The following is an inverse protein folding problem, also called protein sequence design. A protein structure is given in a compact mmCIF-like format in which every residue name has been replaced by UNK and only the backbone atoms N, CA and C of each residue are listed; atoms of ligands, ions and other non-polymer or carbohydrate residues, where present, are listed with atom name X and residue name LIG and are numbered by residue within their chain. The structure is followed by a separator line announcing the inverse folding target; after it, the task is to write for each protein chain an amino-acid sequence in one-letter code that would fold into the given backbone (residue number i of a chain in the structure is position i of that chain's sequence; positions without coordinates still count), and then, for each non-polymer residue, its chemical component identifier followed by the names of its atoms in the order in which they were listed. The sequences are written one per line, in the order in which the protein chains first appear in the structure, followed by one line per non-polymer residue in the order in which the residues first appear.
data_IF_931359319359
#
_entry.id   IF_931359319359
#
_cell.length_a   1.000
_cell.length_b   1.000
_cell.length_c   1.000
_cell.angle_alpha   90.00
_cell.angle_beta   90.00
_cell.angle_gamma   90.00
#
_symmetry.space_group_name_H-M   'P 1'
#
loop_
_entity.id
_entity.type
_entity.pdbx_description
1 polymer ?
#
# COMPACT_ATOMS: atom_id res chain seq x y z
N UNK A 1 -21.14 12.66 22.21
CA UNK A 1 -19.75 11.55 22.12
C UNK A 1 -19.98 10.68 21.13
N UNK A 2 -19.28 10.70 20.12
CA UNK A 2 -19.55 9.42 19.47
C UNK A 2 -19.16 8.36 19.44
N UNK A 3 -19.81 7.13 19.60
CA UNK A 3 -19.71 6.24 20.44
C UNK A 3 -18.92 5.01 19.81
N UNK A 4 -18.44 5.37 18.52
CA UNK A 4 -17.42 4.52 17.54
C UNK A 4 -15.88 4.93 17.87
N UNK A 5 -14.95 4.24 17.91
CA UNK A 5 -13.66 4.97 17.68
C UNK A 5 -13.32 4.93 16.22
N UNK A 6 -12.89 6.99 15.99
CA UNK A 6 -12.35 7.10 14.61
C UNK A 6 -11.09 7.53 15.05
N UNK A 7 -10.22 6.62 14.12
CA UNK A 7 -8.59 6.27 14.44
C UNK A 7 -8.27 7.76 13.30
N UNK A 8 -7.60 8.63 13.58
CA UNK A 8 -6.92 9.72 12.60
C UNK A 8 -5.17 9.31 12.80
N UNK A 9 -4.39 8.55 11.77
CA UNK A 9 -2.93 8.49 11.82
C UNK A 9 -2.56 9.42 11.25
N UNK A 10 -1.80 10.02 11.10
CA UNK A 10 -0.33 10.84 10.56
C UNK A 10 0.83 9.92 10.46
N UNK A 11 1.52 9.74 8.94
CA UNK A 11 2.28 8.70 9.04
C UNK A 11 3.39 9.50 8.38
N UNK A 12 4.93 9.37 8.52
CA UNK A 12 5.60 9.92 7.66
C UNK A 12 7.14 8.49 7.59
N UNK A 13 7.45 8.51 6.48
CA UNK A 13 8.36 7.71 5.62
C UNK A 13 9.04 8.40 5.00
N UNK A 14 10.36 7.52 5.65
CA UNK A 14 12.20 7.89 4.93
C UNK A 14 12.29 6.28 3.70
N UNK A 15 12.67 5.95 2.76
CA UNK A 15 13.41 4.91 2.22
C UNK A 15 14.31 5.55 1.77
N UNK A 16 15.55 4.67 1.65
CA UNK A 16 17.02 4.85 1.27
C UNK A 16 17.32 3.35 0.85
N UNK A 17 17.25 3.06 -0.37
CA UNK A 17 18.30 2.08 -0.93
C UNK A 17 19.53 2.35 -1.85
N UNK A 18 20.67 1.42 -1.53
CA UNK A 18 21.40 1.69 -2.97
C UNK A 18 21.91 0.61 -2.93
N UNK A 19 22.05 -0.33 -4.36
CA UNK A 19 21.95 -1.78 -4.62
C UNK A 19 23.84 -1.67 -5.64
N UNK A 20 24.38 -2.93 -5.05
CA UNK A 20 25.62 -2.74 -5.46
C UNK A 20 25.90 -3.12 -6.95
N UNK A 21 24.83 -3.61 -7.74
CA UNK A 21 25.25 -3.66 -9.56
C UNK A 21 23.77 -3.45 -9.52
N UNK A 22 23.95 -2.51 -11.01
CA UNK A 22 22.69 -1.96 -11.55
C UNK A 22 22.64 -3.16 -13.01
N UNK A 23 21.40 -2.68 -13.40
CA UNK A 23 20.56 -3.31 -14.57
C UNK A 23 21.33 -3.31 -15.57
N UNK A 24 21.75 -4.84 -16.18
CA UNK A 24 22.77 -4.69 -17.32
C UNK A 24 22.53 -5.33 -18.15
N UNK A 25 21.70 -4.70 -19.16
CA UNK A 25 21.08 -4.80 -20.54
C UNK A 25 22.06 -5.58 -21.39
N UNK A 26 21.26 -6.80 -22.06
CA UNK A 26 22.61 -7.39 -23.20
C UNK A 26 21.91 -7.28 -24.49
N UNK A 27 22.35 -6.32 -25.21
CA UNK A 27 21.48 -6.88 -26.59
C UNK A 27 22.66 -7.63 -27.64
N UNK A 28 21.61 -8.50 -28.54
CA UNK A 28 22.37 -8.60 -30.16
C UNK A 28 22.17 -7.96 -31.61
N UNK A 29 23.10 -7.24 -31.18
CA UNK A 29 22.25 -6.02 -32.82
C UNK A 29 21.43 -5.01 -32.19
N UNK A 30 20.12 -4.82 -32.81
CA UNK A 30 18.80 -3.77 -31.82
C UNK A 30 18.56 -4.20 -31.36
N UNK A 31 18.57 -6.30 -31.02
CA UNK A 31 17.41 -6.49 -30.20
C UNK A 31 17.94 -7.06 -28.63
N UNK A 32 17.11 -6.73 -28.02
CA UNK A 32 17.49 -6.93 -26.55
C UNK A 32 17.10 -8.03 -26.31
N UNK A 33 18.16 -8.94 -26.00
CA UNK A 33 18.50 -10.34 -25.72
C UNK A 33 18.28 -11.04 -23.73
N UNK A 34 18.73 -9.93 -22.86
CA UNK A 34 18.74 -10.14 -21.88
C UNK A 34 18.92 -9.04 -20.69
N UNK A 35 18.33 -9.21 -19.59
CA UNK A 35 18.56 -7.87 -18.54
C UNK A 35 19.46 -8.84 -17.88
N UNK A 36 20.75 -8.59 -17.46
CA UNK A 36 21.20 -9.63 -16.30
C UNK A 36 21.04 -8.28 -14.81
N UNK A 37 20.67 -8.73 -13.89
CA UNK A 37 19.68 -8.09 -12.98
C UNK A 37 18.54 -7.68 -13.22
N UNK A 38 17.53 -8.14 -13.43
CA UNK A 38 15.87 -8.02 -14.27
C UNK A 38 15.20 -6.96 -13.35
N UNK A 39 15.54 -6.99 -11.90
CA UNK A 39 14.95 -6.35 -11.01
C UNK A 39 15.16 -4.94 -10.57
N UNK A 40 14.36 -4.01 -10.09
CA UNK A 40 14.60 -2.53 -9.79
C UNK A 40 15.86 -2.85 -9.18
N UNK A 41 17.15 -2.18 -9.46
CA UNK A 41 17.96 -1.74 -8.57
C UNK A 41 18.65 -0.69 -8.88
N UNK A 42 17.97 0.37 -8.12
CA UNK A 42 18.39 1.85 -8.05
C UNK A 42 19.75 1.63 -6.90
N UNK A 43 20.43 3.13 -7.35
CA UNK A 43 21.99 3.10 -6.88
C UNK A 43 21.52 4.98 -6.38
N UNK A 44 22.22 5.08 -4.68
CA UNK A 44 21.57 6.14 -3.96
C UNK A 44 20.25 7.07 -4.24
N UNK A 45 19.02 6.09 -3.89
CA UNK A 45 17.98 6.09 -4.17
C UNK A 45 17.24 6.58 -2.99
N UNK A 46 16.81 7.62 -3.15
CA UNK A 46 15.71 8.17 -1.66
C UNK A 46 14.36 8.59 -2.10
N UNK A 47 13.44 8.19 -1.27
CA UNK A 47 11.85 8.59 -1.24
C UNK A 47 11.17 8.94 0.02
N UNK A 48 10.41 10.21 -0.21
CA UNK A 48 9.88 10.38 1.46
C UNK A 48 8.09 10.13 1.23
N UNK A 49 7.68 9.46 1.65
CA UNK A 49 5.89 9.05 2.11
C UNK A 49 5.37 9.76 2.65
N UNK A 50 4.51 10.81 2.80
CA UNK A 50 3.27 11.09 3.75
C UNK A 50 2.36 10.74 3.77
N UNK A 51 1.47 9.90 4.89
CA UNK A 51 -0.21 9.39 4.61
C UNK A 51 -0.73 9.47 5.62
N UNK A 52 -1.87 10.17 5.29
CA UNK A 52 -3.09 10.48 6.41
C UNK A 52 -3.94 9.05 6.16
N UNK A 53 -4.49 8.28 7.55
CA UNK A 53 -4.96 7.14 7.86
C UNK A 53 -6.45 7.81 8.46
N UNK A 54 -7.48 7.30 7.69
CA UNK A 54 -8.90 7.44 8.58
C UNK A 54 -9.26 6.37 8.98
N UNK A 55 -9.20 5.37 10.03
CA UNK A 55 -9.95 4.27 10.64
C UNK A 55 -11.31 4.55 11.12
N UNK A 56 -12.10 3.77 10.96
CA UNK A 56 -13.56 3.97 11.65
C UNK A 56 -13.98 2.54 11.80
N UNK A 57 -14.36 2.26 13.63
CA UNK A 57 -14.76 1.07 13.51
C UNK A 57 -16.63 1.04 13.35
N UNK A 58 -17.12 0.06 13.01
CA UNK A 58 -18.48 0.04 12.89
C UNK A 58 -18.96 -0.88 13.78
N UNK A 59 -18.19 -1.74 14.54
CA UNK A 59 -18.23 -2.77 15.20
C UNK A 59 -19.53 -2.07 16.59
N UNK A 60 -20.91 -2.95 16.73
CA UNK A 60 -21.73 -2.79 17.57
C UNK A 60 -21.66 -3.54 18.98
N UNK A 61 -20.25 -4.18 19.17
CA UNK A 61 -19.58 -4.45 20.01
C UNK A 61 -18.43 -3.65 20.53
N UNK A 62 -18.23 -3.25 21.30
CA UNK A 62 -16.63 -2.34 21.84
C UNK A 62 -15.62 -2.83 22.61
N UNK A 63 -15.70 -4.18 22.92
CA UNK A 63 -14.69 -4.78 23.79
C UNK A 63 -13.36 -5.79 22.95
N UNK A 64 -12.27 -5.86 23.94
CA UNK A 64 -11.43 -6.43 22.92
C UNK A 64 -11.96 -7.73 22.04
N UNK A 65 -12.45 -8.25 22.59
CA UNK A 65 -12.91 -9.88 21.50
C UNK A 65 -13.99 -9.50 20.67
N UNK A 66 -14.40 -8.48 20.71
CA UNK A 66 -16.00 -8.08 19.69
C UNK A 66 -15.09 -8.38 18.18
N UNK A 67 -16.16 -8.73 17.20
CA UNK A 67 -16.13 -9.77 15.68
C UNK A 67 -15.61 -7.99 14.98
N UNK A 68 -14.71 -7.92 14.42
CA UNK A 68 -14.40 -6.36 13.72
C UNK A 68 -15.36 -6.10 12.71
N UNK A 69 -15.69 -4.97 12.59
CA UNK A 69 -16.42 -4.51 11.51
C UNK A 69 -15.80 -3.35 10.82
N UNK A 70 -15.36 -2.58 10.07
CA UNK A 70 -14.44 -1.20 10.19
C UNK A 70 -14.31 -1.09 8.25
N UNK A 71 -14.31 0.01 8.15
CA UNK A 71 -13.38 0.84 7.08
C UNK A 71 -12.32 1.77 7.27
N UNK A 72 -11.13 1.50 6.24
CA UNK A 72 -10.28 2.22 6.68
C UNK A 72 -9.80 3.02 4.97
N UNK A 73 -9.87 4.38 5.08
CA UNK A 73 -9.13 5.31 4.04
C UNK A 73 -7.58 5.86 4.43
N UNK A 74 -6.84 5.65 2.95
CA UNK A 74 -5.80 5.95 3.21
C UNK A 74 -5.40 6.97 2.17
N UNK A 75 -4.58 8.21 2.08
CA UNK A 75 -3.92 9.24 1.12
C UNK A 75 -2.39 9.38 1.54
N UNK A 76 -2.04 8.73 0.38
CA UNK A 76 -0.35 8.79 0.72
C UNK A 76 0.18 9.91 -0.47
N UNK A 77 0.97 10.79 0.11
CA UNK A 77 1.48 11.25 -1.12
C UNK A 77 3.33 11.81 -0.95
N UNK A 78 3.85 11.65 -1.70
CA UNK A 78 5.62 10.90 -2.01
C UNK A 78 6.00 12.05 -2.79
N UNK A 79 7.44 11.46 -3.11
CA UNK A 79 8.21 11.69 -3.86
C UNK A 79 10.08 11.05 -3.67
N UNK A 80 10.03 10.76 -4.58
CA UNK A 80 11.80 10.18 -4.45
C UNK A 80 12.94 10.84 -4.97
N UNK A 81 14.07 10.15 -5.36
CA UNK A 81 15.26 11.28 -6.05
C UNK A 81 15.15 11.07 -8.00
N UNK A 82 13.98 10.32 -8.06
CA UNK A 82 14.06 10.38 -9.67
C UNK A 82 12.67 11.59 -10.02
N UNK A 83 12.36 12.47 -9.13
CA UNK A 83 11.24 13.16 -9.21
C UNK A 83 10.39 12.82 -9.79
N UNK A 84 9.88 11.81 -9.11
CA UNK A 84 8.25 11.11 -9.46
C UNK A 84 7.12 11.58 -7.82
N UNK A 85 6.58 12.37 -7.94
CA UNK A 85 6.06 12.52 -7.38
C UNK A 85 4.28 12.31 -7.17
N UNK A 86 4.10 11.16 -6.53
CA UNK A 86 3.26 10.10 -6.57
C UNK A 86 1.85 10.31 -5.74
N UNK A 87 0.79 10.44 -5.85
CA UNK A 87 -0.24 10.52 -4.62
C UNK A 87 -0.92 8.63 -5.12
N UNK A 88 -1.56 8.03 -4.02
CA UNK A 88 -2.18 7.37 -3.83
C UNK A 88 -3.13 6.98 -2.75
N UNK A 89 -4.50 6.94 -3.15
CA UNK A 89 -5.55 6.87 -2.43
C UNK A 89 -6.19 5.24 -2.31
N UNK A 90 -6.29 4.79 -0.98
CA UNK A 90 -6.34 3.31 -0.75
C UNK A 90 -7.38 3.08 0.22
N UNK A 91 -8.44 2.54 -0.12
CA UNK A 91 -9.53 2.09 0.54
C UNK A 91 -9.81 0.65 0.71
N UNK A 92 -10.53 0.18 2.07
CA UNK A 92 -10.69 -0.91 2.47
C UNK A 92 -11.86 -1.19 3.70
N UNK A 93 -12.56 -2.39 3.41
CA UNK A 93 -13.41 -2.46 4.08
C UNK A 93 -13.96 -4.17 4.75
N UNK A 94 -14.01 -4.58 6.08
CA UNK A 94 -13.86 -5.67 6.84
C UNK A 94 -14.38 -5.75 7.69
N UNK A 95 -15.31 -7.08 7.35
CA UNK A 95 -16.09 -7.60 8.49
C UNK A 95 -15.56 -9.11 8.91
N UNK A 96 -15.27 -9.06 9.90
CA UNK A 96 -15.35 -10.48 10.84
C UNK A 96 -16.40 -11.11 11.18
N UNK A 97 -16.48 -12.36 11.41
CA UNK A 97 -17.93 -13.18 11.64
C UNK A 97 -17.52 -14.72 12.08
N UNK A 98 -17.63 -14.80 13.50
CA UNK A 98 -17.99 -15.49 14.20
C UNK A 98 -16.61 -16.20 15.16
N UNK A 99 -15.94 -15.32 15.33
CA UNK A 99 -14.47 -15.19 15.16
C UNK A 99 -13.26 -15.87 14.40
N UNK A 100 -14.35 -16.44 13.13
CA UNK A 100 -13.54 -17.66 12.45
C UNK A 100 -13.34 -16.81 11.18
N UNK A 101 -14.19 -16.36 10.34
CA UNK A 101 -14.40 -15.59 8.92
C UNK A 101 -13.99 -14.61 9.00
N UNK A 102 -13.11 -13.84 8.52
CA UNK A 102 -12.73 -12.60 8.04
C UNK A 102 -13.14 -12.28 6.23
N UNK A 103 -14.03 -11.04 5.60
CA UNK A 103 -14.33 -11.00 4.99
C UNK A 103 -13.45 -9.64 4.15
N UNK A 104 -12.86 -9.37 3.27
CA UNK A 104 -12.16 -7.74 3.07
C UNK A 104 -12.31 -7.45 1.85
N UNK A 105 -12.66 -6.60 1.57
CA UNK A 105 -12.86 -6.00 0.07
C UNK A 105 -12.23 -4.72 -0.04
N UNK A 106 -10.51 -4.62 -0.94
CA UNK A 106 -10.05 -3.42 -0.34
C UNK A 106 -9.55 -2.85 -1.83
N UNK A 107 -8.84 -1.69 -2.10
CA UNK A 107 -8.63 -1.35 -3.34
C UNK A 107 -7.71 -0.34 -2.89
N UNK A 108 -6.92 0.72 -4.49
CA UNK A 108 -6.02 1.33 -4.58
C UNK A 108 -6.19 2.39 -5.74
N UNK A 109 -5.65 3.62 -5.63
CA UNK A 109 -5.88 4.08 -7.03
C UNK A 109 -3.99 4.94 -7.03
N UNK A 110 -3.30 4.96 -7.44
CA UNK A 110 -1.97 4.92 -7.53
C UNK A 110 -1.82 6.31 -8.69
N UNK A 111 -1.35 7.77 -8.57
CA UNK A 111 -1.12 8.16 -9.81
C UNK A 111 0.58 9.04 -9.76
N UNK A 112 1.41 8.85 -10.41
CA UNK A 112 2.46 9.65 -10.85
C UNK A 112 2.90 10.09 -12.27
N UNK A 113 3.89 11.01 -12.30
CA UNK A 113 4.49 10.70 -14.03
C UNK A 113 4.65 9.65 -14.16
N UNK A 114 5.05 8.73 -13.59
CA UNK A 114 6.44 8.02 -14.22
C UNK A 114 5.03 6.39 -14.76
N UNK A 115 4.47 6.48 -13.48
CA UNK A 115 3.82 5.33 -13.13
C UNK A 115 2.63 5.29 -12.49
N UNK A 116 1.30 4.81 -13.18
CA UNK A 116 0.09 4.81 -12.66
C UNK A 116 -0.16 3.54 -12.43
N UNK A 117 -1.07 2.83 -11.38
CA UNK A 117 -1.71 2.10 -10.87
C UNK A 117 -2.99 1.93 -9.91
N UNK A 118 -3.87 0.95 -10.10
CA UNK A 118 -5.02 0.58 -9.34
C UNK A 118 -5.54 -0.62 -9.59
N UNK A 119 -6.11 -1.33 -8.41
CA UNK A 119 -6.75 -2.22 -8.52
C UNK A 119 -7.88 -2.31 -7.30
N UNK A 120 -8.33 -3.24 -7.65
CA UNK A 120 -10.17 -3.71 -6.32
C UNK A 120 -9.82 -5.48 -6.36
N UNK A 121 -9.76 -5.68 -4.98
CA UNK A 121 -9.66 -7.62 -4.61
C UNK A 121 -10.30 -7.67 -3.37
N UNK A 122 -10.95 -8.21 -3.54
CA UNK A 122 -11.63 -9.27 -2.39
C UNK A 122 -10.78 -10.62 -1.97
N UNK A 123 -10.54 -10.78 -0.12
CA UNK A 123 -9.81 -11.43 0.17
C UNK A 123 -11.18 -12.27 1.64
N UNK A 124 -11.05 -13.63 1.77
CA UNK A 124 -11.55 -14.38 2.48
C UNK A 124 -10.73 -14.83 3.04
N UNK A 125 -10.85 -15.06 4.62
CA UNK A 125 -9.79 -15.48 5.53
C UNK A 125 -10.21 -16.07 6.40
N UNK A 126 -9.78 -18.08 6.53
CA UNK A 126 -10.68 -18.79 8.07
C UNK A 126 -9.62 -18.84 8.65
N UNK A 127 -10.15 -18.83 9.86
CA UNK A 127 -9.23 -19.09 10.99
C UNK A 127 -9.89 -20.40 11.91
N UNK A 128 -8.91 -21.66 12.23
CA UNK A 128 -9.50 -23.17 12.54
C UNK A 128 -9.51 -22.79 13.91
#
# INVERSE_FOLDING_TARGET
LTPFPKIFKFEVRGEYRNSDKLNNFVFEGSDLVNIIHPYWTPNNYKAFLASFSWYHDLSLLQFCEAEKHYYEFKLSTGTDTEKNPTITFYGGWHLEFRKKGLISINGYITRSKIWDASSVWAEYKYSF
#
